data_IF_175427721407
#
_entry.id   IF_175427721407
#
_cell.length_a   1.000
_cell.length_b   1.000
_cell.length_c   1.000
_cell.angle_alpha   90.00
_cell.angle_beta   90.00
_cell.angle_gamma   90.00
#
_symmetry.space_group_name_H-M   'P 1'
#
loop_
_entity.id
_entity.type
_entity.pdbx_description
1 polymer ?
#
# COMPACT_ATOMS: atom_id res chain seq x y z
N UNK A 1 17.06 -20.97 2.61
CA UNK A 1 18.38 -20.82 3.60
C UNK A 1 18.23 -19.07 3.82
N UNK A 2 18.76 -18.94 4.74
CA UNK A 2 18.84 -16.90 5.01
C UNK A 2 20.55 -16.65 4.64
N UNK A 3 20.47 -15.98 3.51
CA UNK A 3 21.85 -15.70 3.64
C UNK A 3 21.53 -14.51 3.73
N UNK A 4 22.97 -13.47 4.67
CA UNK A 4 23.01 -12.30 5.23
C UNK A 4 23.43 -11.46 3.79
N UNK A 5 22.76 -10.26 3.69
CA UNK A 5 23.66 -9.26 2.86
C UNK A 5 24.76 -9.11 3.13
N UNK A 6 26.02 -9.50 2.88
CA UNK A 6 27.09 -9.50 2.40
C UNK A 6 27.96 -9.62 1.14
N UNK A 7 28.76 -7.82 0.91
CA UNK A 7 28.76 -7.50 -0.59
C UNK A 7 30.17 -8.60 -1.27
N UNK A 8 29.88 -9.99 -1.36
CA UNK A 8 30.97 -10.83 -1.76
C UNK A 8 30.23 -12.00 -2.70
N UNK A 9 30.52 -12.10 -4.09
CA UNK A 9 30.28 -12.87 -5.25
C UNK A 9 29.58 -14.07 -5.02
N UNK A 10 28.34 -13.74 -4.69
CA UNK A 10 27.58 -15.29 -4.92
C UNK A 10 27.21 -15.74 -6.53
N UNK A 11 28.01 -15.39 -7.59
CA UNK A 11 27.59 -15.57 -8.81
C UNK A 11 27.65 -17.31 -8.88
N UNK A 12 28.36 -18.21 -7.61
CA UNK A 12 27.63 -19.80 -7.64
C UNK A 12 26.35 -20.36 -7.23
N UNK A 13 25.86 -19.48 -6.84
CA UNK A 13 24.46 -19.92 -6.24
C UNK A 13 22.94 -19.74 -7.09
N UNK A 14 23.61 -18.75 -7.95
CA UNK A 14 22.36 -18.68 -9.27
C UNK A 14 22.70 -19.94 -10.74
N UNK A 15 22.91 -21.25 -10.43
CA UNK A 15 23.22 -22.29 -11.14
C UNK A 15 21.45 -22.96 -11.37
N UNK A 16 20.33 -22.74 -10.95
CA UNK A 16 19.19 -23.42 -10.95
C UNK A 16 18.03 -22.13 -11.59
N UNK A 17 17.22 -23.10 -12.37
CA UNK A 17 16.75 -22.30 -13.41
C UNK A 17 15.91 -21.32 -12.42
N UNK A 18 15.78 -19.89 -12.42
CA UNK A 18 15.06 -18.87 -11.66
C UNK A 18 13.76 -18.52 -12.83
N UNK A 19 12.44 -18.95 -12.23
CA UNK A 19 11.69 -18.86 -12.70
C UNK A 19 11.08 -17.19 -11.93
N UNK A 20 10.14 -16.32 -12.75
CA UNK A 20 9.88 -14.87 -11.81
C UNK A 20 8.49 -14.82 -12.20
N UNK A 21 7.62 -14.48 -11.35
CA UNK A 21 6.38 -14.09 -11.43
C UNK A 21 5.84 -13.24 -10.81
N UNK A 22 5.63 -11.97 -11.65
CA UNK A 22 5.15 -10.16 -11.62
C UNK A 22 3.15 -10.47 -11.50
N UNK A 23 2.79 -9.83 -10.41
CA UNK A 23 1.18 -9.63 -9.95
C UNK A 23 0.71 -7.87 -9.94
N UNK A 24 -0.10 -8.00 -10.32
CA UNK A 24 -0.58 -6.27 -10.32
C UNK A 24 -2.35 -6.36 -9.71
N UNK A 25 -2.64 -6.20 -8.65
CA UNK A 25 -3.71 -6.14 -7.72
C UNK A 25 -4.73 -4.87 -8.08
N UNK A 26 -5.33 -5.08 -8.91
CA UNK A 26 -6.95 -3.73 -9.07
C UNK A 26 -8.04 -4.67 -9.02
N UNK A 27 -8.36 -4.52 -7.93
CA UNK A 27 -9.96 -5.30 -8.00
C UNK A 27 -11.05 -4.55 -7.55
N UNK A 28 -12.42 -4.18 -8.10
CA UNK A 28 -13.10 -3.34 -7.63
C UNK A 28 -14.43 -4.30 -7.42
N UNK A 29 -15.16 -3.98 -6.66
CA UNK A 29 -16.69 -4.02 -5.78
C UNK A 29 -17.52 -5.22 -5.43
N UNK A 30 -18.49 -4.85 -4.83
CA UNK A 30 -19.75 -5.39 -4.05
C UNK A 30 -19.90 -5.77 -2.85
N UNK A 31 -20.43 -4.99 -2.03
CA UNK A 31 -21.63 -4.79 -0.89
C UNK A 31 -21.27 -5.77 0.24
N UNK A 32 -21.65 -4.93 1.51
CA UNK A 32 -22.69 -5.39 2.87
C UNK A 32 -21.60 -6.26 3.63
N UNK A 33 -21.57 -5.62 4.49
CA UNK A 33 -21.50 -5.86 6.28
C UNK A 33 -20.89 -4.77 6.90
N UNK A 34 -21.84 -4.84 7.84
CA UNK A 34 -22.17 -3.76 9.02
C UNK A 34 -21.05 -4.23 9.95
N UNK A 35 -20.88 -3.10 10.89
CA UNK A 35 -20.31 -2.31 12.52
C UNK A 35 -18.70 -3.14 12.38
N UNK A 36 -17.53 -2.14 13.42
CA UNK A 36 -17.44 -1.28 14.39
C UNK A 36 -16.18 -1.35 14.72
N UNK A 37 -16.01 0.58 14.93
CA UNK A 37 -14.79 0.42 15.74
C UNK A 37 -13.83 0.22 15.59
N UNK A 38 -12.85 1.55 15.26
CA UNK A 38 -11.33 1.66 15.00
C UNK A 38 -11.37 2.90 16.06
N UNK A 39 -9.89 2.87 16.79
CA UNK A 39 -9.80 4.33 17.71
C UNK A 39 -8.55 5.19 16.41
N UNK A 40 -9.27 6.51 16.74
CA UNK A 40 -7.83 7.95 16.68
C UNK A 40 -7.65 8.15 18.16
N UNK A 41 -6.44 8.97 17.85
CA UNK A 41 -5.84 9.81 19.06
C UNK A 41 -5.89 10.37 19.76
N UNK A 42 -6.90 10.89 20.49
CA UNK A 42 -7.28 11.65 21.44
C UNK A 42 -6.22 12.78 22.10
N UNK A 43 -6.09 13.85 21.83
CA UNK A 43 -5.18 14.93 22.82
C UNK A 43 -5.74 15.08 24.11
N UNK A 44 -4.27 15.41 24.99
CA UNK A 44 -4.42 14.84 26.04
C UNK A 44 -4.49 16.44 26.57
N UNK A 45 -5.92 16.48 27.90
CA UNK A 45 -5.95 17.53 29.14
C UNK A 45 -6.33 16.32 30.32
N UNK A 46 -5.59 17.11 31.08
CA UNK A 46 -5.99 16.17 32.47
C UNK A 46 -6.69 16.12 33.08
N UNK A 47 -7.25 15.35 34.08
CA UNK A 47 -7.31 15.41 35.56
C UNK A 47 -7.86 13.80 36.25
N UNK A 48 -7.04 13.50 37.07
CA UNK A 48 -7.45 12.65 38.88
C UNK A 48 -7.94 11.77 38.21
N UNK A 49 -7.36 10.42 38.55
CA UNK A 49 -7.21 9.79 39.52
C UNK A 49 -9.27 9.20 39.77
N UNK A 50 -9.88 7.87 39.31
CA UNK A 50 -10.46 7.15 40.48
C UNK A 50 -10.98 5.45 39.82
N UNK A 51 -11.07 4.78 41.09
CA UNK A 51 -10.65 3.41 41.16
C UNK A 51 -11.73 2.69 40.50
N UNK A 52 -10.94 1.16 40.00
CA UNK A 52 -11.89 0.31 39.72
C UNK A 52 -12.47 -1.17 40.58
N UNK A 53 -13.63 -1.14 40.58
CA UNK A 53 -14.55 -2.02 41.22
C UNK A 53 -14.67 -3.74 40.21
N UNK A 54 -13.90 -4.90 41.33
CA UNK A 54 -13.82 -5.77 39.99
C UNK A 54 -15.53 -6.20 40.28
N UNK A 55 -15.51 -7.34 39.01
CA UNK A 55 -16.86 -8.43 38.88
C UNK A 55 -15.71 -9.73 37.80
N UNK A 56 -15.42 -10.46 38.75
CA UNK A 56 -15.23 -12.17 37.96
C UNK A 56 -15.83 -12.53 37.32
N UNK A 57 -15.89 -13.21 36.12
CA UNK A 57 -16.45 -14.43 35.31
C UNK A 57 -15.40 -15.20 34.83
N UNK A 58 -15.69 -16.34 35.46
CA UNK A 58 -14.62 -17.34 35.10
C UNK A 58 -15.12 -18.43 33.58
N UNK A 59 -14.65 -18.32 32.83
CA UNK A 59 -14.61 -19.84 31.52
C UNK A 59 -13.72 -20.42 31.05
N UNK A 60 -13.06 -21.68 31.53
CA UNK A 60 -12.05 -21.70 30.97
C UNK A 60 -11.52 -22.58 29.71
N UNK A 61 -10.81 -22.55 29.44
CA UNK A 61 -9.73 -22.96 28.59
C UNK A 61 -10.26 -22.87 27.07
N UNK A 62 -9.56 -22.29 26.02
CA UNK A 62 -8.51 -23.01 25.06
C UNK A 62 -7.13 -22.11 24.98
N UNK A 63 -6.08 -22.50 25.45
CA UNK A 63 -5.21 -21.56 25.28
C UNK A 63 -3.85 -21.67 24.11
N UNK A 64 -4.81 -20.62 23.02
CA UNK A 64 -4.59 -20.31 22.13
C UNK A 64 -3.12 -19.34 23.16
N UNK A 65 -1.83 -19.44 23.02
CA UNK A 65 -0.80 -18.66 23.33
C UNK A 65 -1.03 -17.93 22.45
N UNK A 66 -1.61 -16.85 22.53
CA UNK A 66 -1.32 -15.58 21.72
C UNK A 66 0.18 -14.54 22.55
N UNK A 67 0.86 -15.67 21.72
CA UNK A 67 2.42 -14.67 22.25
C UNK A 67 2.34 -13.22 21.72
N UNK A 68 2.47 -12.91 22.99
CA UNK A 68 2.67 -11.33 23.59
C UNK A 68 3.54 -10.36 22.57
N UNK A 69 2.62 -9.62 22.10
CA UNK A 69 3.41 -8.28 21.99
C UNK A 69 5.05 -7.93 20.94
N UNK A 70 5.81 -9.53 20.13
CA UNK A 70 6.71 -9.43 20.31
C UNK A 70 6.21 -9.75 18.41
N UNK A 71 7.33 -8.40 17.32
CA UNK A 71 6.64 -8.45 15.67
C UNK A 71 7.22 -10.14 15.42
N UNK A 72 6.65 -10.57 14.47
CA UNK A 72 7.11 -11.55 13.74
C UNK A 72 8.96 -11.89 12.88
N UNK A 73 9.60 -12.65 13.73
CA UNK A 73 10.85 -13.30 13.74
C UNK A 73 10.93 -14.39 12.37
N UNK A 74 12.38 -14.22 12.97
CA UNK A 74 13.08 -15.72 11.64
C UNK A 74 12.37 -16.77 12.06
N UNK A 75 12.52 -16.86 13.41
CA UNK A 75 12.26 -18.21 14.27
C UNK A 75 10.83 -18.18 13.94
N UNK A 76 9.65 -17.73 14.18
CA UNK A 76 8.59 -17.87 13.64
C UNK A 76 8.34 -18.32 12.62
N UNK A 77 9.02 -17.82 11.36
CA UNK A 77 9.11 -17.98 9.76
C UNK A 77 9.73 -19.62 9.90
N UNK A 78 10.48 -20.00 10.59
CA UNK A 78 10.96 -21.75 10.62
C UNK A 78 10.56 -22.57 11.21
N UNK A 79 9.46 -21.87 12.05
CA UNK A 79 8.41 -22.81 12.80
C UNK A 79 7.27 -22.93 12.08
N UNK A 80 6.54 -21.72 11.33
CA UNK A 80 5.94 -22.32 10.78
C UNK A 80 6.14 -22.95 9.17
N UNK A 81 6.99 -22.94 8.69
CA UNK A 81 7.86 -23.98 7.86
C UNK A 81 8.41 -25.67 8.17
N UNK A 82 8.21 -25.88 9.55
CA UNK A 82 8.17 -27.11 9.76
C UNK A 82 6.91 -28.13 9.32
N UNK A 83 7.09 -29.22 8.78
CA UNK A 83 6.18 -30.06 8.68
C UNK A 83 4.97 -30.58 9.30
N UNK A 84 5.59 -30.45 10.47
CA UNK A 84 4.86 -30.73 11.96
C UNK A 84 3.81 -29.39 12.42
N UNK A 85 4.29 -28.27 12.07
CA UNK A 85 3.49 -27.31 11.59
C UNK A 85 2.30 -27.07 11.08
N UNK A 86 1.26 -27.86 10.84
CA UNK A 86 0.10 -27.84 10.07
C UNK A 86 -0.96 -27.15 10.92
N UNK A 87 -0.56 -25.28 10.60
CA UNK A 87 -2.11 -25.05 11.36
C UNK A 87 -3.76 -25.17 11.26
N UNK A 88 -4.01 -25.35 9.32
CA UNK A 88 -5.41 -25.98 9.56
C UNK A 88 -5.11 -27.12 8.23
N UNK A 89 -6.55 -27.61 8.01
CA UNK A 89 -6.42 -28.59 6.73
C UNK A 89 -5.86 -27.61 5.65
N UNK A 90 -5.32 -28.41 4.78
CA UNK A 90 -5.21 -27.45 3.22
C UNK A 90 -6.25 -27.22 2.32
N UNK A 91 -7.71 -27.00 2.65
CA UNK A 91 -8.86 -26.82 2.21
C UNK A 91 -9.11 -25.87 3.20
N UNK A 92 -8.59 -25.69 4.06
CA UNK A 92 -9.10 -24.33 4.69
C UNK A 92 -8.33 -23.17 4.04
N UNK A 93 -8.79 -22.43 3.14
CA UNK A 93 -8.94 -21.42 3.10
C UNK A 93 -9.12 -19.36 3.76
N UNK A 94 -9.91 -20.02 4.89
CA UNK A 94 -10.95 -18.62 5.92
C UNK A 94 -9.61 -17.48 6.17
N UNK A 95 -8.18 -17.77 6.27
CA UNK A 95 -7.00 -16.84 6.71
C UNK A 95 -6.99 -16.06 5.37
N UNK A 96 -7.09 -16.46 3.85
CA UNK A 96 -6.92 -15.65 2.91
C UNK A 96 -8.05 -14.95 2.36
N UNK A 97 -8.93 -15.62 2.90
CA UNK A 97 -10.22 -14.84 3.00
C UNK A 97 -10.53 -13.58 3.45
N UNK A 98 -9.81 -13.91 5.11
CA UNK A 98 -9.51 -12.44 5.69
C UNK A 98 -8.82 -11.34 5.40
N UNK A 99 -7.58 -11.98 4.90
CA UNK A 99 -6.68 -10.71 3.99
C UNK A 99 -7.53 -9.99 3.46
N UNK A 100 -8.06 -10.93 2.26
CA UNK A 100 -8.69 -10.13 1.06
C UNK A 100 -9.84 -8.86 1.57
N UNK A 101 -10.20 -9.38 2.63
CA UNK A 101 -11.31 -8.47 2.94
C UNK A 101 -10.58 -7.16 3.61
N UNK A 102 -9.87 -7.56 4.55
CA UNK A 102 -8.87 -6.79 5.51
C UNK A 102 -8.18 -5.41 4.09
N UNK A 103 -7.80 -6.23 3.12
CA UNK A 103 -7.15 -5.15 2.13
C UNK A 103 -8.35 -3.94 1.23
N UNK A 104 -9.49 -4.77 1.48
CA UNK A 104 -10.79 -4.39 0.36
C UNK A 104 -11.50 -3.59 2.06
N UNK A 105 -10.91 -3.00 2.91
CA UNK A 105 -12.10 -2.39 4.06
C UNK A 105 -11.95 -0.87 3.57
N UNK A 106 -13.61 -0.21 4.30
CA UNK A 106 -13.31 1.76 3.89
C UNK A 106 -14.47 1.51 2.71
N UNK A 107 -14.91 0.84 2.38
CA UNK A 107 -15.59 0.64 0.92
C UNK A 107 -16.89 1.46 1.51
N UNK A 108 -17.34 0.85 2.91
CA UNK A 108 -18.53 1.80 3.45
C UNK A 108 -18.19 2.96 3.78
N UNK A 109 -16.83 3.57 4.27
CA UNK A 109 -16.90 4.87 4.82
C UNK A 109 -16.88 5.74 3.11
N UNK A 110 -17.64 5.21 2.29
CA UNK A 110 -17.51 6.20 0.48
C UNK A 110 -17.59 7.30 0.69
N UNK A 111 -19.18 6.89 1.56
CA UNK A 111 -20.52 8.37 1.48
C UNK A 111 -18.92 9.72 2.47
N UNK A 112 -18.02 9.33 2.60
CA UNK A 112 -17.41 10.41 3.52
C UNK A 112 -16.14 11.05 3.03
N UNK A 113 -15.86 10.68 1.30
CA UNK A 113 -15.34 10.97 0.12
C UNK A 113 -16.10 11.81 -0.37
N UNK A 114 -15.65 12.55 -1.28
CA UNK A 114 -16.09 13.97 -2.26
C UNK A 114 -15.14 13.30 -3.65
N UNK A 115 -15.69 12.91 -4.98
CA UNK A 115 -14.98 12.59 -5.90
C UNK A 115 -14.07 13.44 -6.39
N UNK A 116 -12.89 13.30 -6.69
CA UNK A 116 -11.85 14.20 -7.29
C UNK A 116 -11.85 13.93 -8.61
N UNK A 117 -12.11 15.13 -9.69
CA UNK A 117 -12.50 14.96 -11.07
C UNK A 117 -11.27 15.53 -11.64
N UNK A 118 -10.70 15.15 -12.72
CA UNK A 118 -9.98 15.83 -13.89
C UNK A 118 -10.34 15.28 -15.07
N UNK A 119 -10.79 16.35 -15.88
CA UNK A 119 -10.65 16.31 -17.28
C UNK A 119 -12.28 15.11 -17.16
N UNK A 120 -12.97 15.52 -16.26
CA UNK A 120 -14.42 14.60 -16.78
C UNK A 120 -14.45 13.00 -16.22
N UNK A 121 -13.05 13.37 -15.80
CA UNK A 121 -12.66 11.51 -15.36
C UNK A 121 -12.82 11.62 -13.57
N UNK A 122 -13.09 10.80 -12.95
CA UNK A 122 -12.64 10.43 -11.34
C UNK A 122 -11.28 9.62 -11.21
N UNK A 123 -10.24 10.16 -10.96
CA UNK A 123 -8.92 9.89 -10.70
C UNK A 123 -8.97 9.49 -9.32
N UNK A 124 -9.50 9.87 -8.39
CA UNK A 124 -9.39 9.94 -6.71
C UNK A 124 -10.68 10.28 -6.24
N UNK A 125 -10.50 10.34 -4.46
CA UNK A 125 -11.67 10.10 -3.99
C UNK A 125 -10.96 11.23 -2.45
N UNK A 126 -11.31 12.50 -2.26
CA UNK A 126 -10.73 12.83 -0.95
C UNK A 126 -12.00 13.30 0.11
N UNK A 127 -11.28 12.68 1.05
CA UNK A 127 -11.91 12.68 2.78
C UNK A 127 -12.61 14.12 3.10
N UNK A 128 -13.94 14.47 3.28
CA UNK A 128 -14.95 15.69 3.54
C UNK A 128 -13.82 16.59 4.02
N UNK A 129 -13.64 16.09 5.50
CA UNK A 129 -13.01 17.17 6.42
C UNK A 129 -11.49 17.26 6.07
N UNK A 130 -10.88 16.68 4.92
CA UNK A 130 -9.04 16.84 4.15
C UNK A 130 -9.56 18.24 3.36
N UNK A 131 -10.59 18.02 2.41
CA UNK A 131 -10.94 18.91 1.56
C UNK A 131 -10.73 20.63 1.77
N UNK A 132 -11.58 20.83 3.59
CA UNK A 132 -11.14 21.91 4.15
C UNK A 132 -9.88 22.62 4.36
N UNK A 133 -9.24 22.05 4.10
CA UNK A 133 -7.84 22.47 3.78
C UNK A 133 -7.34 22.89 2.66
N UNK A 134 -7.58 22.11 1.71
CA UNK A 134 -7.49 22.60 -0.23
C UNK A 134 -8.87 23.96 -0.23
N UNK A 135 -9.74 23.81 0.50
CA UNK A 135 -10.65 25.58 0.54
C UNK A 135 -9.73 26.36 0.03
N UNK A 136 -8.29 26.72 0.43
CA UNK A 136 -7.53 27.97 1.13
C UNK A 136 -6.47 28.11 -0.57
N UNK A 137 -7.08 27.01 -1.60
CA UNK A 137 -6.09 27.34 -2.85
C UNK A 137 -7.03 27.14 -3.84
N UNK A 138 -7.60 28.05 -3.85
CA UNK A 138 -8.73 28.62 -4.70
C UNK A 138 -8.32 28.62 -6.29
N UNK A 139 -6.86 29.35 -6.33
CA UNK A 139 -6.18 28.91 -7.66
C UNK A 139 -5.75 27.72 -8.13
N UNK A 140 -6.03 26.49 -7.58
CA UNK A 140 -5.68 25.18 -7.61
C UNK A 140 -6.36 23.97 -7.64
N UNK A 141 -7.46 24.31 -6.62
CA UNK A 141 -8.60 23.68 -6.57
C UNK A 141 -10.44 24.26 -6.59
N UNK A 142 -11.01 23.74 -7.57
CA UNK A 142 -12.18 24.45 -7.61
C UNK A 142 -13.75 23.08 -7.03
N UNK A 143 -14.53 23.58 -6.22
CA UNK A 143 -15.33 22.92 -6.05
C UNK A 143 -16.80 22.72 -7.10
N UNK A 144 -17.20 22.14 -7.57
CA UNK A 144 -18.52 22.19 -8.22
C UNK A 144 -19.66 21.48 -7.96
N UNK A 145 -20.75 22.01 -7.56
CA UNK A 145 -22.10 21.19 -7.57
C UNK A 145 -22.40 20.62 -8.63
N UNK A 146 -22.57 18.99 -8.90
CA UNK A 146 -23.11 18.08 -9.18
C UNK A 146 -23.27 16.75 -8.68
N UNK A 147 -24.24 16.03 -9.06
CA UNK A 147 -24.89 14.82 -8.72
C UNK A 147 -24.26 13.67 -9.98
N UNK A 148 -23.46 14.07 -11.13
CA UNK A 148 -23.19 13.10 -12.31
C UNK A 148 -21.98 12.10 -11.49
N UNK A 149 -21.03 12.66 -10.65
CA UNK A 149 -20.05 11.31 -10.34
C UNK A 149 -20.28 10.56 -9.01
N UNK A 150 -21.62 10.98 -8.21
CA UNK A 150 -21.59 10.54 -7.20
C UNK A 150 -21.14 11.15 -6.08
N UNK A 151 -21.96 10.93 -4.54
CA UNK A 151 -21.02 11.33 -3.57
C UNK A 151 -23.12 12.21 -2.81
N UNK A 152 -22.33 11.76 -1.59
CA UNK A 152 -23.18 11.83 -0.67
C UNK A 152 -23.32 14.13 -0.52
N UNK A 153 -22.34 14.69 -0.78
CA UNK A 153 -22.13 16.10 -0.62
C UNK A 153 -22.82 16.47 -1.94
N UNK A 154 -22.96 16.02 -3.03
CA UNK A 154 -23.67 17.05 -4.07
C UNK A 154 -22.76 17.80 -4.92
N UNK A 155 -21.61 17.57 -4.56
CA UNK A 155 -20.49 18.14 -5.52
C UNK A 155 -19.07 17.37 -5.50
N UNK A 156 -18.13 18.15 -6.47
CA UNK A 156 -16.93 17.64 -6.46
C UNK A 156 -15.86 18.63 -6.59
N UNK A 157 -14.30 18.12 -6.79
CA UNK A 157 -13.36 18.22 -6.55
C UNK A 157 -12.56 18.57 -7.92
N UNK A 158 -12.38 19.23 -8.42
CA UNK A 158 -11.48 19.55 -9.35
C UNK A 158 -10.54 20.45 -9.65
N UNK A 159 -9.06 20.87 -10.52
CA UNK A 159 -8.55 21.30 -10.69
C UNK A 159 -9.27 23.21 -11.38
N UNK A 160 -8.22 24.13 -11.65
CA UNK A 160 -8.54 25.11 -11.86
C UNK A 160 -8.54 25.27 -13.36
N UNK A 161 -8.96 25.60 -14.31
CA UNK A 161 -9.43 25.63 -15.95
C UNK A 161 -8.17 26.30 -16.80
N UNK A 162 -7.33 26.92 -16.09
CA UNK A 162 -6.00 27.36 -16.10
C UNK A 162 -5.21 26.90 -16.55
N UNK A 163 -4.84 25.08 -15.69
CA UNK A 163 -3.92 24.35 -15.33
C UNK A 163 -4.39 23.34 -16.60
N UNK A 164 -4.05 23.57 -17.96
CA UNK A 164 -4.39 22.78 -18.53
C UNK A 164 -3.15 21.70 -19.33
N UNK A 165 -2.01 21.62 -19.07
CA UNK A 165 -0.79 21.01 -19.06
C UNK A 165 -0.62 20.11 -18.01
N UNK A 166 -0.50 18.63 -18.17
CA UNK A 166 -0.29 17.84 -17.30
C UNK A 166 0.78 18.73 -16.04
N UNK A 167 2.02 18.81 -16.47
CA UNK A 167 3.17 19.54 -16.28
C UNK A 167 2.65 20.70 -14.93
N UNK A 168 1.79 21.79 -15.73
CA UNK A 168 0.97 22.66 -14.68
C UNK A 168 0.47 22.59 -13.95
N UNK A 169 -0.41 21.47 -13.72
CA UNK A 169 -1.32 20.50 -12.67
C UNK A 169 -0.20 20.09 -11.82
N UNK A 170 0.67 19.40 -12.12
CA UNK A 170 2.04 19.09 -10.93
C UNK A 170 2.52 19.79 -10.75
N UNK A 171 3.02 20.71 -11.15
CA UNK A 171 4.18 22.16 -10.49
C UNK A 171 2.71 22.53 -9.27
N UNK A 172 1.38 23.04 -9.89
CA UNK A 172 0.57 23.80 -8.81
C UNK A 172 -0.14 22.64 -8.16
N UNK A 173 -0.98 21.73 -7.87
CA UNK A 173 -0.46 20.62 -6.93
C UNK A 173 0.55 20.69 -5.73
N UNK A 174 1.96 20.32 -6.87
CA UNK A 174 3.36 20.22 -6.33
C UNK A 174 3.59 21.41 -4.53
N UNK A 175 2.97 22.16 -4.93
CA UNK A 175 3.34 23.80 -4.28
C UNK A 175 2.21 23.33 -2.67
N UNK A 176 0.83 23.38 -3.43
CA UNK A 176 -0.47 22.83 -2.00
C UNK A 176 0.48 21.96 -1.31
N UNK A 177 1.18 20.99 -1.80
CA UNK A 177 1.43 19.19 -0.88
C UNK A 177 2.65 19.73 -0.36
N UNK A 178 3.30 20.51 -0.37
CA UNK A 178 4.32 20.98 -0.01
C UNK A 178 4.07 21.84 0.82
N UNK A 179 3.26 22.79 0.85
CA UNK A 179 2.90 23.57 2.30
C UNK A 179 2.01 22.67 3.31
N UNK A 180 1.39 21.83 2.71
CA UNK A 180 0.17 21.20 3.49
C UNK A 180 1.29 19.82 4.72
N UNK A 181 2.57 19.53 3.79
CA UNK A 181 3.83 18.76 4.26
C UNK A 181 4.35 19.45 5.08
N UNK A 182 4.36 20.70 5.36
CA UNK A 182 5.13 21.76 5.96
C UNK A 182 4.39 21.95 7.60
N UNK A 183 3.18 21.69 6.89
CA UNK A 183 2.00 22.15 8.22
C UNK A 183 1.96 20.86 8.75
N UNK A 184 2.87 20.04 8.47
CA UNK A 184 2.54 18.37 8.90
C UNK A 184 0.61 17.79 8.87
N UNK A 185 0.54 18.03 7.91
CA UNK A 185 -1.17 17.37 7.35
C UNK A 185 -0.66 16.30 6.71
N UNK A 186 0.18 16.19 5.57
CA UNK A 186 0.65 14.98 4.93
C UNK A 186 1.98 15.05 5.10
N UNK A 187 2.12 14.13 6.13
CA UNK A 187 4.05 13.77 6.47
C UNK A 187 4.34 12.85 5.92
N UNK A 188 6.20 12.93 5.88
CA UNK A 188 6.55 11.42 5.22
C UNK A 188 6.92 12.03 3.73
N UNK A 189 6.91 13.43 2.90
CA UNK A 189 7.23 13.54 1.97
C UNK A 189 8.44 12.73 1.21
N UNK A 190 8.29 12.02 -0.13
CA UNK A 190 9.44 10.90 -0.63
C UNK A 190 10.34 11.91 -1.55
N UNK A 191 9.88 13.14 -2.60
CA UNK A 191 10.39 13.03 -3.67
C UNK A 191 9.86 12.54 -4.39
N UNK A 192 9.13 12.04 -4.29
CA UNK A 192 8.78 10.49 -5.61
C UNK A 192 7.62 10.65 -6.30
N UNK A 193 7.17 11.35 -7.43
CA UNK A 193 5.87 10.81 -7.93
C UNK A 193 5.47 10.16 -8.42
N UNK A 194 4.07 9.89 -8.26
CA UNK A 194 2.88 8.93 -8.94
C UNK A 194 1.78 9.35 -9.64
N UNK A 195 1.96 8.66 -10.94
CA UNK A 195 1.07 8.92 -11.71
C UNK A 195 -0.42 8.77 -11.41
N UNK A 196 -1.28 10.00 -11.65
CA UNK A 196 -2.81 10.21 -11.95
C UNK A 196 -3.60 9.61 -12.93
N UNK A 197 -3.88 8.87 -12.32
CA UNK A 197 -4.65 8.47 -14.09
C UNK A 197 -5.86 7.44 -13.82
N UNK A 198 -7.28 7.61 -14.05
CA UNK A 198 -8.16 6.99 -13.96
C UNK A 198 -8.16 5.55 -14.30
N UNK A 199 -7.23 4.58 -14.41
CA UNK A 199 -7.64 3.46 -14.40
C UNK A 199 -5.69 3.21 -15.25
N UNK A 200 -5.32 2.16 -15.00
CA UNK A 200 -4.11 1.15 -15.35
C UNK A 200 -3.75 1.29 -16.78
N UNK A 201 -2.82 1.83 -17.20
CA UNK A 201 -2.40 2.39 -18.66
C UNK A 201 -3.38 3.55 -19.07
N UNK A 202 -4.20 4.09 -18.45
CA UNK A 202 -4.54 5.64 -19.20
C UNK A 202 -4.08 6.49 -18.82
N UNK A 203 -4.22 7.55 -19.64
CA UNK A 203 -3.79 8.86 -19.69
C UNK A 203 -3.33 9.25 -18.39
N UNK A 204 -2.36 9.85 -18.08
CA UNK A 204 -1.48 10.52 -16.39
C UNK A 204 -2.32 12.16 -17.05
N UNK A 205 -2.86 12.39 -15.95
CA UNK A 205 -3.77 13.93 -16.10
C UNK A 205 -2.31 14.76 -15.49
N UNK A 206 -2.23 14.46 -14.33
CA UNK A 206 -0.55 15.20 -14.32
C UNK A 206 0.13 13.96 -12.80
N UNK A 207 0.92 14.44 -11.99
CA UNK A 207 1.44 13.86 -11.13
C UNK A 207 1.72 14.28 -10.08
N UNK A 208 1.47 13.37 -8.81
CA UNK A 208 1.42 13.70 -7.27
C UNK A 208 2.47 13.34 -6.81
N UNK A 209 2.67 13.80 -5.45
CA UNK A 209 3.59 13.16 -4.68
C UNK A 209 3.17 11.75 -4.63
N UNK A 210 4.02 11.28 -3.57
CA UNK A 210 3.96 9.76 -3.09
C UNK A 210 3.27 9.69 -1.80
N UNK A 211 3.36 10.57 -0.82
CA UNK A 211 2.73 10.79 0.13
C UNK A 211 1.43 11.22 0.27
N UNK A 212 1.16 12.04 -0.36
CA UNK A 212 -0.35 12.68 -0.85
C UNK A 212 -1.34 11.47 -1.67
N UNK A 213 -1.08 10.62 -1.96
CA UNK A 213 -1.58 9.86 -2.90
C UNK A 213 -2.95 9.22 -2.03
N UNK A 214 -2.76 8.73 -0.73
CA UNK A 214 -3.63 8.40 0.34
C UNK A 214 -4.40 9.50 0.69
N UNK A 215 -4.41 11.00 0.55
CA UNK A 215 -4.95 11.84 0.77
C UNK A 215 -6.05 12.44 -0.26
N UNK A 216 -5.33 12.14 -1.49
CA UNK A 216 -6.19 12.12 -2.55
C UNK A 216 -6.95 11.56 -3.22
N UNK A 217 -7.13 9.95 -2.66
CA UNK A 217 -7.26 8.47 -2.58
C UNK A 217 -7.46 7.79 -4.23
N UNK A 218 -6.37 9.04 -4.75
CA UNK A 218 -5.97 8.34 -6.40
C UNK A 218 -5.37 7.16 -6.14
N UNK A 219 -5.36 6.22 -7.14
CA UNK A 219 -4.81 4.62 -7.48
C UNK A 219 -3.28 5.27 -7.68
N UNK A 220 -2.72 4.20 -6.80
CA UNK A 220 -1.49 3.94 -6.67
C UNK A 220 -1.19 2.48 -7.30
N UNK A 221 -0.20 2.53 -8.13
CA UNK A 221 0.37 1.01 -9.35
C UNK A 221 1.96 0.57 -8.35
N UNK A 222 2.32 -0.73 -8.37
CA UNK A 222 2.99 -1.19 -8.05
C UNK A 222 3.86 -2.33 -8.52
N UNK A 223 4.90 -2.97 -8.29
CA UNK A 223 5.33 -3.95 -9.24
C UNK A 223 5.91 -5.20 -7.98
N UNK A 224 5.66 -5.91 -7.79
CA UNK A 224 6.10 -7.33 -7.37
C UNK A 224 6.24 -8.15 -7.53
N UNK A 225 7.82 -8.95 -7.32
CA UNK A 225 8.71 -9.97 -8.06
C UNK A 225 8.35 -11.76 -6.72
N UNK A 226 7.76 -12.64 -7.06
CA UNK A 226 8.71 -13.51 -6.85
C UNK A 226 9.28 -14.18 -7.48
N UNK A 227 10.39 -14.76 -7.12
CA UNK A 227 11.44 -15.45 -7.08
C UNK A 227 11.48 -16.97 -6.28
N UNK A 228 12.24 -17.55 -6.87
CA UNK A 228 11.99 -19.00 -6.88
C UNK A 228 12.86 -20.00 -7.35
N UNK A 229 13.16 -21.08 -6.40
CA UNK A 229 14.18 -22.07 -6.90
C UNK A 229 13.65 -23.55 -6.90
N UNK A 230 14.44 -24.34 -7.87
CA UNK A 230 13.85 -25.66 -7.94
C UNK A 230 15.30 -26.33 -7.23
N UNK A 231 15.19 -27.25 -5.64
CA UNK A 231 15.73 -27.82 -5.40
C UNK A 231 15.77 -29.24 -5.00
N UNK A 232 15.87 -30.23 -5.70
CA UNK A 232 15.91 -31.89 -5.47
C UNK A 232 14.77 -32.10 -5.85
N UNK A 233 13.47 -31.56 -6.75
CA UNK A 233 12.38 -31.49 -7.22
C UNK A 233 11.56 -30.77 -6.69
N UNK A 234 12.02 -30.08 -5.90
CA UNK A 234 10.66 -29.27 -4.44
C UNK A 234 10.98 -27.49 -5.04
N UNK A 235 10.00 -26.71 -5.06
CA UNK A 235 9.88 -25.43 -5.31
C UNK A 235 10.29 -24.32 -3.75
N UNK A 236 10.87 -23.81 -3.63
CA UNK A 236 11.40 -22.87 -2.04
C UNK A 236 11.26 -21.14 -2.88
N UNK A 237 10.45 -20.71 -2.08
CA UNK A 237 10.13 -18.86 -2.25
C UNK A 237 11.51 -18.09 -1.71
N UNK A 238 11.70 -17.23 -2.19
CA UNK A 238 12.90 -16.05 -2.11
C UNK A 238 11.93 -15.66 -0.62
N UNK A 239 11.69 -15.02 0.71
CA UNK A 239 10.84 -14.12 0.82
C UNK A 239 11.85 -12.85 1.66
N UNK A 240 11.31 -11.79 1.43
CA UNK A 240 12.07 -10.40 1.77
C UNK A 240 11.10 -10.85 3.41
N UNK A 241 12.71 -9.59 4.34
CA UNK A 241 12.01 -9.29 5.61
C UNK A 241 12.25 -7.43 5.15
N UNK A 242 11.44 -6.89 5.56
CA UNK A 242 11.61 -5.53 5.45
C UNK A 242 12.49 -4.82 6.86
N UNK A 243 13.72 -3.92 6.45
CA UNK A 243 14.02 -3.37 7.60
C UNK A 243 13.07 -2.44 8.77
N UNK A 244 14.05 -2.42 9.81
CA UNK A 244 12.95 -1.94 10.67
C UNK A 244 13.22 -0.63 10.86
N UNK A 245 13.71 0.08 9.49
CA UNK A 245 13.55 1.92 9.20
C UNK A 245 13.05 1.72 8.56
N UNK A 246 12.41 1.15 7.54
CA UNK A 246 11.36 1.41 6.55
C UNK A 246 10.15 1.87 7.12
N UNK A 247 9.50 3.46 7.01
CA UNK A 247 8.15 3.74 7.31
C UNK A 247 6.53 3.39 7.23
N UNK A 248 6.77 2.03 6.53
CA UNK A 248 5.64 1.01 6.27
C UNK A 248 6.00 -0.17 6.48
N UNK A 249 4.95 -0.68 7.30
CA UNK A 249 5.33 -2.18 7.62
C UNK A 249 6.59 -2.72 8.04
N UNK A 250 7.64 -2.16 9.50
CA UNK A 250 9.14 -1.90 9.26
C UNK A 250 8.75 -3.58 10.09
N UNK A 251 9.86 -4.51 9.63
CA UNK A 251 9.96 -6.12 10.25
C UNK A 251 9.23 -7.01 9.66
N UNK A 252 8.51 -6.25 8.54
CA UNK A 252 7.14 -7.66 8.32
C UNK A 252 7.79 -8.62 7.29
N UNK A 253 7.23 -9.79 6.49
CA UNK A 253 7.57 -10.12 5.47
C UNK A 253 7.37 -9.55 4.34
N UNK A 254 8.01 -9.90 2.79
CA UNK A 254 7.23 -9.28 1.75
C UNK A 254 8.34 -10.23 0.68
N UNK A 255 7.36 -10.15 -0.69
CA UNK A 255 8.44 -10.31 -1.61
C UNK A 255 9.56 -10.06 -2.12
N UNK A 256 10.53 -10.79 -2.98
CA UNK A 256 11.82 -10.91 -3.38
C UNK A 256 11.84 -9.40 -3.24
N UNK A 257 11.28 -8.94 -4.33
CA UNK A 257 11.21 -7.46 -4.75
C UNK A 257 10.01 -6.81 -4.91
N UNK A 258 9.53 -5.69 -4.49
CA UNK A 258 8.78 -4.91 -4.49
C UNK A 258 8.63 -3.36 -4.24
N UNK A 259 7.84 -2.52 -4.70
CA UNK A 259 8.22 -1.31 -5.32
C UNK A 259 6.59 -0.82 -5.64
N UNK A 260 6.73 0.67 -5.46
CA UNK A 260 5.73 1.66 -5.66
C UNK A 260 6.13 2.04 -7.65
N UNK A 261 4.99 2.40 -8.30
CA UNK A 261 4.96 2.75 -9.69
C UNK A 261 5.27 4.23 -9.84
N UNK A 262 6.53 5.04 -10.04
CA UNK A 262 6.62 5.55 -10.07
C UNK A 262 5.97 6.68 -11.70
N UNK A 263 5.69 8.29 -11.57
CA UNK A 263 5.32 8.49 -13.00
C UNK A 263 6.96 8.36 -13.82
N UNK A 264 6.46 8.24 -15.55
CA UNK A 264 7.88 8.29 -16.31
C UNK A 264 8.55 7.19 -16.62
N UNK A 265 8.04 5.88 -15.34
CA UNK A 265 8.94 4.73 -15.93
C UNK A 265 8.00 3.66 -16.04
N UNK A 266 8.67 2.49 -16.87
CA UNK A 266 7.56 1.55 -17.62
C UNK A 266 7.99 0.56 -16.31
N UNK A 267 6.51 -0.07 -15.83
CA UNK A 267 6.83 -1.51 -15.23
C UNK A 267 8.00 -2.30 -15.23
N UNK A 268 8.18 -3.00 -16.69
CA UNK A 268 9.59 -3.63 -16.60
C UNK A 268 11.14 -2.70 -15.84
N UNK A 269 11.40 -1.61 -16.61
CA UNK A 269 12.17 -0.33 -16.06
C UNK A 269 12.25 -0.53 -14.30
N UNK A 270 11.03 -0.43 -14.26
CA UNK A 270 10.98 -0.04 -12.58
C UNK A 270 11.08 -1.27 -11.98
N UNK A 271 10.87 -2.36 -12.56
CA UNK A 271 10.80 -3.74 -11.42
C UNK A 271 12.43 -4.16 -11.48
N UNK A 272 12.84 -3.84 -12.46
CA UNK A 272 14.83 -3.70 -13.04
C UNK A 272 15.61 -2.44 -11.63
N UNK A 273 14.95 -1.73 -11.98
CA UNK A 273 15.71 -0.62 -10.94
C UNK A 273 15.45 -1.56 -9.42
N UNK A 274 13.85 -1.50 -8.68
CA UNK A 274 13.65 -2.44 -7.70
C UNK A 274 14.77 -3.80 -7.32
N UNK A 275 14.82 -4.60 -8.63
CA UNK A 275 15.35 -5.53 -8.14
C UNK A 275 17.05 -5.65 -7.67
N UNK A 276 17.33 -4.15 -8.70
CA UNK A 276 18.98 -4.15 -7.96
C UNK A 276 18.67 -3.31 -6.75
N UNK A 277 18.03 -2.81 -6.10
CA UNK A 277 17.99 -1.82 -4.87
C UNK A 277 17.65 -2.54 -3.47
N UNK A 278 16.55 -3.48 -4.25
CA UNK A 278 16.26 -4.41 -2.71
C UNK A 278 16.66 -5.55 -2.36
N UNK A 279 17.40 -5.94 -3.87
CA UNK A 279 17.65 -7.24 -3.31
C UNK A 279 19.50 -7.73 -4.48
N UNK A 280 19.54 -6.53 -4.77
CA UNK A 280 21.09 -6.54 -5.50
C UNK A 280 21.21 -7.72 -6.58
N UNK A 281 20.04 -7.53 -7.31
CA UNK A 281 19.94 -8.49 -8.47
C UNK A 281 20.46 -7.91 -9.78
N UNK A 282 21.53 -8.40 -10.28
CA UNK A 282 21.88 -7.75 -11.75
C UNK A 282 20.96 -7.25 -12.98
N UNK A 283 20.94 -6.96 -13.68
CA UNK A 283 20.64 -6.51 -14.73
C UNK A 283 20.42 -7.58 -15.71
N UNK A 284 21.30 -8.35 -15.62
CA UNK A 284 21.55 -9.57 -16.01
C UNK A 284 20.64 -10.98 -15.72
N UNK A 285 20.32 -10.91 -14.66
CA UNK A 285 19.62 -11.63 -14.37
C UNK A 285 17.92 -11.09 -14.16
N UNK A 286 17.50 -9.42 -13.50
CA UNK A 286 16.55 -9.28 -13.78
C UNK A 286 15.88 -9.23 -14.76
N UNK A 287 16.34 -8.51 -16.43
CA UNK A 287 16.23 -9.08 -17.61
C UNK A 287 15.44 -10.50 -18.26
N UNK A 288 15.45 -11.36 -17.25
CA UNK A 288 15.06 -12.43 -17.46
C UNK A 288 13.45 -13.08 -16.73
N UNK A 289 13.44 -11.87 -16.29
CA UNK A 289 11.74 -12.02 -14.81
C UNK A 289 10.36 -11.93 -16.17
N UNK A 290 9.77 -12.86 -15.97
CA UNK A 290 8.44 -13.11 -16.60
C UNK A 290 7.31 -12.07 -15.94
N UNK A 291 7.11 -11.29 -16.94
CA UNK A 291 5.92 -10.17 -17.00
C UNK A 291 4.58 -10.84 -16.56
N UNK A 292 3.83 -10.84 -15.79
CA UNK A 292 2.47 -11.42 -15.77
C UNK A 292 1.95 -10.33 -15.79
N UNK A 293 1.07 -9.45 -17.04
CA UNK A 293 0.33 -8.37 -17.03
C UNK A 293 -1.60 -9.29 -16.81
N UNK A 294 -1.94 -8.67 -16.10
CA UNK A 294 -3.76 -9.36 -15.96
C UNK A 294 -4.21 -8.36 -15.58
#
# INVERSE_FOLDING_TARGET
MVMPCNSGSYAHLFRHTFRFSLAFLCIPKTSNVTMSDFPMPSVTSGFSSLKYSSLSASVASSTITTSSSGGFTWDDAVRVSQPEYAPDSSSDLSGFFQKIKLCNRGFELQSEFVPFVVEGRIVGYIHHRFIEHLRRFKDVFVFLGSDSYGGRFGYYVTLDEMLKAPEDRTRAVGEVIKCLGEENLIPGIRNELYPVTSSFGAPIYFSLERAAAPYFGTKAYGVHMNGFVEIDGKTFLWIGKRSQLKPTYPGMLDHLVAGGLPSGISCGKNLIKECEEEAGIPLSLSDKSVCCVH
#
